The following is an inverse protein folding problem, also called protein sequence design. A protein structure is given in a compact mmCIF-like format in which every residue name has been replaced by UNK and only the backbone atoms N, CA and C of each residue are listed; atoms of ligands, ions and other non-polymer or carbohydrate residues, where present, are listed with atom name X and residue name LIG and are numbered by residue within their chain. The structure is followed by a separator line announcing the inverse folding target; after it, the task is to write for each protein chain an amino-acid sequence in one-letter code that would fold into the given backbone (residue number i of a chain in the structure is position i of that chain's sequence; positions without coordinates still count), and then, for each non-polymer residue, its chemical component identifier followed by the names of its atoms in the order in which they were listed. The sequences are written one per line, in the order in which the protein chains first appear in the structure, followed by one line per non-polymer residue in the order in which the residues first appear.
data_IF_160525060937
#
_entry.id   IF_160525060937
#
_cell.length_a   1.000
_cell.length_b   1.000
_cell.length_c   1.000
_cell.angle_alpha   90.00
_cell.angle_beta   90.00
_cell.angle_gamma   90.00
#
_symmetry.space_group_name_H-M   'P 1'
#
loop_
_entity.id
_entity.type
_entity.pdbx_description
1 polymer ?
#
# COMPACT_ATOMS: atom_id res chain seq x y z
N UNK A 1 -45.10 54.23 -19.59
CA UNK A 1 -45.61 53.16 -19.50
C UNK A 1 -44.19 52.05 -19.80
N UNK A 2 -43.94 51.41 -18.75
CA UNK A 2 -42.74 50.33 -18.87
C UNK A 2 -42.44 49.72 -19.67
N UNK A 3 -41.14 49.36 -20.05
CA UNK A 3 -40.88 48.25 -19.13
C UNK A 3 -38.94 48.42 -19.16
N UNK A 4 -38.60 48.53 -17.72
CA UNK A 4 -37.54 47.95 -17.66
C UNK A 4 -36.62 46.40 -18.06
N UNK A 5 -35.79 46.29 -18.66
CA UNK A 5 -35.27 44.82 -18.83
C UNK A 5 -33.63 44.14 -18.29
N UNK A 6 -34.10 44.00 -17.36
CA UNK A 6 -32.82 43.47 -16.59
C UNK A 6 -32.06 42.35 -17.35
N UNK A 7 -30.85 42.67 -17.30
CA UNK A 7 -30.28 41.54 -18.46
C UNK A 7 -29.84 40.49 -17.11
N UNK A 8 -30.26 39.79 -16.70
CA UNK A 8 -29.50 38.51 -15.73
C UNK A 8 -28.82 37.91 -16.22
N UNK A 9 -26.87 38.16 -16.52
CA UNK A 9 -26.39 37.33 -17.20
C UNK A 9 -25.60 36.29 -15.70
N UNK A 10 -26.58 35.37 -15.78
CA UNK A 10 -26.36 33.70 -15.51
C UNK A 10 -24.92 33.33 -15.63
N UNK A 11 -24.22 34.01 -14.31
CA UNK A 11 -22.31 32.99 -14.29
C UNK A 11 -22.42 31.72 -14.48
N UNK A 12 -22.57 30.98 -15.45
CA UNK A 12 -22.16 29.05 -15.35
C UNK A 12 -20.85 29.28 -14.93
N UNK A 13 -20.52 28.98 -13.37
CA UNK A 13 -19.57 28.54 -13.00
C UNK A 13 -19.20 26.98 -13.39
N UNK A 14 -18.84 26.34 -14.62
CA UNK A 14 -18.40 25.05 -14.98
C UNK A 14 -17.20 24.70 -14.03
N UNK A 15 -17.65 24.58 -13.00
CA UNK A 15 -16.84 23.37 -12.15
C UNK A 15 -16.61 21.91 -12.41
N UNK A 16 -14.98 22.69 -12.93
CA UNK A 16 -14.84 21.27 -13.77
C UNK A 16 -14.48 20.30 -12.67
N UNK A 17 -14.98 19.30 -12.33
CA UNK A 17 -14.73 18.02 -11.56
C UNK A 17 -14.29 17.48 -12.44
N UNK A 18 -12.83 17.20 -12.17
CA UNK A 18 -11.81 16.88 -12.87
C UNK A 18 -11.48 15.53 -12.17
N UNK A 19 -11.27 14.27 -12.49
CA UNK A 19 -11.15 12.85 -12.25
C UNK A 19 -9.90 12.82 -10.61
N UNK A 20 -11.12 13.24 -9.79
CA UNK A 20 -10.09 13.30 -8.15
C UNK A 20 -9.59 11.50 -8.46
N UNK A 21 -8.16 11.56 -9.08
CA UNK A 21 -7.71 10.08 -8.79
C UNK A 21 -7.51 9.81 -7.16
N UNK A 22 -8.52 9.45 -6.83
CA UNK A 22 -8.08 9.12 -5.22
C UNK A 22 -7.03 8.88 -5.25
N UNK A 23 -6.19 8.96 -3.60
CA UNK A 23 -4.74 8.69 -3.54
C UNK A 23 -4.64 7.49 -2.94
N UNK A 24 -6.10 6.95 -2.06
CA UNK A 24 -6.20 5.91 -1.51
C UNK A 24 -6.81 4.57 -2.67
N UNK A 25 -6.91 3.52 -2.92
CA UNK A 25 -7.33 2.53 -3.63
C UNK A 25 -8.92 2.47 -2.61
N UNK A 26 -9.79 2.67 -3.16
CA UNK A 26 -11.00 1.68 -2.79
C UNK A 26 -11.17 0.49 -2.69
N UNK A 27 -10.50 -0.23 -3.45
CA UNK A 27 -10.13 -1.73 -2.94
C UNK A 27 -9.95 -2.18 -1.55
N UNK A 28 -10.51 -3.21 -0.91
CA UNK A 28 -10.58 -3.76 0.15
C UNK A 28 -9.24 -4.20 0.36
N UNK A 29 -7.81 -3.23 1.33
CA UNK A 29 -7.52 -4.39 2.28
C UNK A 29 -7.78 -3.78 3.83
N UNK A 30 -7.75 -5.01 4.35
CA UNK A 30 -8.25 -5.23 5.79
C UNK A 30 -6.98 -6.00 6.54
N UNK A 31 -5.91 -5.49 7.17
CA UNK A 31 -4.89 -5.96 7.68
C UNK A 31 -4.44 -5.62 9.19
N UNK A 32 -4.34 -6.54 9.89
CA UNK A 32 -4.19 -5.89 11.46
C UNK A 32 -3.33 -6.72 12.53
N UNK A 33 -2.18 -6.34 13.01
CA UNK A 33 -0.86 -7.41 12.93
C UNK A 33 -0.64 -6.42 14.43
N UNK A 34 -1.09 -7.25 15.47
CA UNK A 34 -0.59 -6.98 16.79
C UNK A 34 0.67 -7.36 16.68
N UNK A 35 2.29 -6.71 16.88
CA UNK A 35 3.70 -6.52 16.98
C UNK A 35 3.48 -6.63 18.45
N UNK A 36 3.36 -6.65 19.46
CA UNK A 36 3.58 -6.39 20.62
C UNK A 36 3.44 -8.22 20.78
N UNK A 37 2.55 -8.70 20.55
CA UNK A 37 2.51 -10.14 20.63
C UNK A 37 3.43 -11.47 19.68
N UNK A 38 3.68 -10.88 18.63
CA UNK A 38 4.25 -11.45 17.81
C UNK A 38 6.10 -11.03 18.06
N UNK A 39 5.87 -9.93 18.27
CA UNK A 39 7.64 -9.41 18.89
C UNK A 39 8.75 -9.83 17.11
N UNK A 40 8.04 -9.03 15.85
CA UNK A 40 8.63 -9.55 15.05
C UNK A 40 9.46 -8.40 14.50
N UNK A 41 10.72 -8.86 14.49
CA UNK A 41 11.81 -7.81 14.40
C UNK A 41 11.87 -7.45 12.43
N UNK A 42 11.33 -7.96 12.00
CA UNK A 42 11.69 -8.11 10.24
C UNK A 42 10.20 -7.02 10.19
N UNK A 43 9.18 -7.35 11.08
CA UNK A 43 8.37 -5.88 11.07
C UNK A 43 8.16 -5.00 11.77
N UNK A 44 8.88 -4.75 12.73
CA UNK A 44 9.73 -3.87 13.58
C UNK A 44 10.12 -3.05 12.68
N UNK A 45 11.18 -3.19 12.19
CA UNK A 45 12.45 -2.67 11.20
C UNK A 45 11.37 -2.08 10.63
N UNK A 46 10.29 -1.96 9.56
CA UNK A 46 9.46 -0.85 9.07
C UNK A 46 8.14 -0.10 9.83
N UNK A 47 8.52 -0.58 10.78
CA UNK A 47 7.58 0.21 12.11
C UNK A 47 8.15 0.99 12.56
N UNK A 48 9.31 1.63 12.49
CA UNK A 48 10.29 2.54 13.00
C UNK A 48 10.18 3.54 12.51
N UNK A 49 9.95 4.79 12.84
CA UNK A 49 10.32 6.24 11.99
C UNK A 49 11.39 6.64 12.15
N UNK A 50 12.65 6.04 13.06
CA UNK A 50 13.62 6.62 13.12
C UNK A 50 14.66 5.35 12.41
N UNK A 51 14.09 5.07 11.40
CA UNK A 51 14.61 3.90 10.37
C UNK A 51 13.59 4.11 9.10
N UNK A 52 13.69 5.39 8.55
CA UNK A 52 12.94 5.16 7.36
C UNK A 52 13.29 4.86 6.26
N UNK A 53 12.91 4.43 4.92
CA UNK A 53 13.66 3.79 4.12
C UNK A 53 13.38 2.13 4.22
N UNK A 54 13.18 1.72 5.00
CA UNK A 54 12.57 0.45 5.29
C UNK A 54 11.45 0.34 5.17
N UNK A 55 11.26 -1.25 4.45
CA UNK A 55 9.94 -1.72 3.96
C UNK A 55 10.07 -2.80 4.03
N UNK A 56 8.51 -3.72 4.37
CA UNK A 56 8.32 -4.81 4.78
C UNK A 56 7.61 -5.14 3.73
N UNK A 57 7.21 -6.57 3.10
CA UNK A 57 6.43 -7.18 2.39
C UNK A 57 5.66 -8.04 3.38
N UNK A 58 4.36 -8.08 3.35
CA UNK A 58 3.39 -8.55 4.65
C UNK A 58 2.85 -9.92 3.59
N UNK A 59 3.04 -10.91 3.97
CA UNK A 59 1.38 -11.76 3.09
C UNK A 59 1.08 -13.29 4.30
N UNK A 60 -0.11 -13.36 3.85
CA UNK A 60 -0.77 -14.46 4.77
C UNK A 60 -0.04 -16.21 4.15
N UNK A 61 0.73 -17.10 4.73
CA UNK A 61 1.13 -18.38 3.71
C UNK A 61 0.56 -19.32 5.26
N UNK A 62 0.54 -20.22 4.14
CA UNK A 62 -0.05 -21.86 5.11
C UNK A 62 1.58 -22.49 5.72
N UNK A 63 2.00 -22.88 6.69
CA UNK A 63 2.64 -23.93 6.78
C UNK A 63 2.72 -24.82 7.92
N UNK A 64 2.74 -26.18 7.29
CA UNK A 64 2.30 -27.49 8.84
C UNK A 64 1.27 -27.25 9.01
N UNK A 65 0.14 -26.83 8.10
CA UNK A 65 -1.54 -26.90 8.25
C UNK A 65 -1.97 -25.50 9.25
N UNK A 66 -1.13 -24.79 9.69
CA UNK A 66 -1.34 -23.63 9.97
C UNK A 66 -0.99 -22.17 9.11
N UNK A 67 -2.05 -21.11 9.49
CA UNK A 67 -2.08 -19.95 8.53
C UNK A 67 -0.45 -18.76 9.61
N UNK A 68 -0.04 -18.33 9.00
CA UNK A 68 0.97 -17.85 9.31
C UNK A 68 1.12 -16.04 8.93
N UNK A 69 1.76 -15.18 9.00
CA UNK A 69 2.13 -13.70 8.64
C UNK A 69 3.36 -14.78 8.23
N UNK A 70 3.76 -13.79 6.72
CA UNK A 70 5.17 -14.39 6.36
C UNK A 70 5.62 -12.74 5.87
N UNK A 71 6.77 -12.06 6.78
CA UNK A 71 7.72 -11.06 6.58
C UNK A 71 8.78 -11.12 5.66
N UNK A 72 8.96 -10.15 4.92
CA UNK A 72 9.97 -10.29 4.15
C UNK A 72 10.40 -8.40 4.17
N UNK A 73 11.74 -8.39 4.45
CA UNK A 73 11.86 -6.75 4.30
C UNK A 73 12.64 -6.73 3.13
N UNK A 74 13.03 -5.34 2.76
CA UNK A 74 13.82 -4.94 2.06
C UNK A 74 15.46 -5.02 1.75
N UNK A 75 15.84 -5.50 3.07
CA UNK A 75 16.94 -5.27 3.39
C UNK A 75 17.29 -7.09 3.84
N UNK A 76 16.69 -7.80 2.76
CA UNK A 76 16.61 -9.25 2.94
C UNK A 76 16.60 -10.01 4.06
N UNK A 77 15.54 -9.10 5.01
CA UNK A 77 15.62 -10.05 6.22
C UNK A 77 13.85 -10.73 5.96
N UNK A 78 13.87 -12.07 6.55
CA UNK A 78 12.49 -12.75 6.21
C UNK A 78 12.38 -13.38 7.66
N UNK A 79 11.00 -13.46 7.82
CA UNK A 79 10.60 -14.29 9.38
C UNK A 79 8.96 -15.35 8.76
N UNK A 80 8.60 -15.87 9.61
CA UNK A 80 7.16 -16.10 9.80
C UNK A 80 6.83 -16.13 11.29
N UNK A 81 5.61 -15.46 11.67
CA UNK A 81 5.10 -15.88 12.52
C UNK A 81 3.68 -16.37 12.23
N UNK A 82 3.40 -17.63 13.38
CA UNK A 82 1.80 -18.07 13.51
C UNK A 82 0.71 -16.93 13.88
N UNK A 83 -0.25 -17.10 13.58
CA UNK A 83 -1.33 -16.38 13.45
C UNK A 83 -1.52 -17.24 14.76
N UNK A 84 -2.24 -16.17 16.10
CA UNK A 84 -3.09 -16.72 16.96
C UNK A 84 -4.53 -16.77 16.55
N UNK A 85 -5.33 -17.12 17.84
CA UNK A 85 -6.38 -17.68 17.91
C UNK A 85 -7.38 -16.55 16.94
N UNK A 86 -7.18 -15.18 17.72
CA UNK A 86 -7.77 -14.03 17.26
C UNK A 86 -8.02 -13.50 15.59
N UNK A 87 -6.06 -13.88 15.21
CA UNK A 87 -6.14 -13.67 13.93
C UNK A 87 -6.88 -14.73 12.98
N UNK A 88 -6.83 -15.88 13.64
CA UNK A 88 -7.63 -16.70 12.56
C UNK A 88 -9.18 -16.51 12.55
N UNK A 89 -9.78 -15.60 13.72
CA UNK A 89 -11.13 -15.15 13.60
C UNK A 89 -11.10 -13.81 13.18
N UNK A 90 -9.95 -13.46 12.58
CA UNK A 90 -10.15 -11.79 11.77
C UNK A 90 -10.09 -12.42 10.21
N UNK A 91 -11.01 -11.92 9.16
CA UNK A 91 -10.93 -12.18 7.71
C UNK A 91 -10.13 -11.81 7.81
N UNK A 92 -9.11 -11.23 7.47
CA UNK A 92 -8.02 -10.61 6.81
C UNK A 92 -8.20 -10.20 4.91
N UNK A 93 -8.20 -9.22 4.21
CA UNK A 93 -8.25 -9.12 3.09
C UNK A 93 -6.85 -8.58 3.28
N UNK A 94 -5.36 -9.00 2.55
CA UNK A 94 -4.19 -8.74 2.34
C UNK A 94 -3.61 -8.22 0.99
N UNK A 95 -4.23 -7.02 0.75
CA UNK A 95 -4.32 -6.40 -0.80
C UNK A 95 -4.70 -7.13 -2.15
N UNK A 96 -4.19 -6.78 -2.98
CA UNK A 96 -4.35 -8.20 -4.03
C UNK A 96 -3.57 -8.81 -4.05
N UNK A 97 -4.41 -10.02 -4.17
CA UNK A 97 -3.90 -11.23 -4.29
C UNK A 97 -2.83 -11.61 -2.96
N UNK A 98 -3.04 -11.45 -1.88
CA UNK A 98 -2.34 -11.65 -0.78
C UNK A 98 -1.13 -10.78 -0.29
N UNK A 99 -0.83 -9.55 -0.85
CA UNK A 99 0.61 -9.28 -0.13
C UNK A 99 0.47 -7.67 -0.05
N UNK A 100 1.10 -6.86 1.16
CA UNK A 100 0.89 -5.42 0.99
C UNK A 100 2.35 -5.21 1.64
N UNK A 101 3.03 -4.45 1.14
CA UNK A 101 3.85 -3.57 1.01
C UNK A 101 3.87 -2.58 2.22
N UNK A 102 4.56 -2.14 3.58
CA UNK A 102 4.38 -0.94 4.42
C UNK A 102 5.83 -0.89 4.70
N UNK A 103 6.03 0.80 5.35
CA UNK A 103 6.72 1.28 5.51
C UNK A 103 7.29 2.67 5.83
N UNK A 104 7.94 3.38 6.43
CA UNK A 104 8.15 4.49 6.48
C UNK A 104 9.19 5.07 5.18
N UNK A 105 8.52 6.84 4.29
CA UNK A 105 9.17 7.23 3.67
C UNK A 105 10.67 8.13 4.14
N UNK A 106 11.46 8.08 3.37
CA UNK A 106 12.61 8.62 4.18
C UNK A 106 12.80 10.00 3.28
N UNK A 107 11.97 10.54 2.59
CA UNK A 107 12.07 12.01 1.89
C UNK A 107 11.48 13.25 2.60
N UNK A 108 10.56 12.72 3.65
CA UNK A 108 9.80 13.52 4.23
C UNK A 108 9.99 13.78 5.60
N UNK A 109 9.48 15.21 6.08
CA UNK A 109 9.69 15.23 7.65
C UNK A 109 8.75 16.04 8.03
N UNK A 110 7.26 15.23 9.25
CA UNK A 110 8.42 13.98 9.38
C UNK A 110 7.89 12.58 8.83
N UNK A 111 8.45 12.07 8.82
CA UNK A 111 8.76 10.40 7.76
C UNK A 111 6.84 10.09 8.40
N UNK A 112 6.96 9.74 6.82
CA UNK A 112 5.49 9.32 6.72
C UNK A 112 5.62 8.05 6.48
N UNK A 113 4.72 7.05 6.99
CA UNK A 113 4.09 5.39 7.00
C UNK A 113 3.18 5.57 5.76
N UNK A 114 4.05 4.54 4.67
CA UNK A 114 2.95 4.17 3.49
C UNK A 114 2.65 2.76 3.87
N UNK A 115 1.47 2.27 2.75
CA UNK A 115 0.81 0.67 2.22
C UNK A 115 1.15 1.07 1.39
N UNK A 116 1.42 -0.22 0.12
CA UNK A 116 1.32 -0.38 -0.92
C UNK A 116 0.64 -1.68 -0.95
N UNK A 117 0.26 -1.60 -2.29
CA UNK A 117 -0.40 -3.04 -2.82
C UNK A 117 1.12 -3.84 -3.21
N UNK A 118 1.01 -4.98 -3.48
CA UNK A 118 2.59 -5.85 -3.55
C UNK A 118 2.01 -6.27 -5.10
N UNK A 119 1.26 -5.95 -6.07
CA UNK A 119 0.62 -6.23 -6.97
C UNK A 119 1.45 -4.40 -8.15
N UNK A 120 1.64 -4.73 -9.21
CA UNK A 120 2.40 -3.83 -9.72
C UNK A 120 0.54 -3.15 -10.68
N UNK A 121 0.27 -1.49 -10.34
CA UNK A 121 -1.18 -1.68 -10.96
C UNK A 121 -1.76 -1.71 -12.50
N UNK A 122 0.14 -1.20 -13.00
CA UNK A 122 -0.16 -1.50 -14.52
C UNK A 122 -0.23 -2.45 -15.57
N UNK A 123 -0.32 -3.34 -14.25
CA UNK A 123 0.13 -4.96 -15.11
C UNK A 123 -1.21 -6.33 -14.57
N UNK A 124 -1.45 -5.93 -13.48
CA UNK A 124 -2.53 -6.65 -12.74
C UNK A 124 -4.03 -5.91 -12.69
N UNK A 125 -5.08 -7.20 -13.26
CA UNK A 125 -6.20 -6.76 -13.00
C UNK A 125 -6.80 -7.79 -12.37
N UNK A 126 -7.88 -7.21 -11.52
CA UNK A 126 -8.28 -8.37 -10.58
C UNK A 126 -9.23 -8.74 -11.13
N UNK A 127 -9.96 -8.32 -12.60
CA UNK A 127 -11.17 -9.01 -13.24
C UNK A 127 -10.93 -10.11 -13.87
N UNK A 128 -9.28 -10.28 -14.28
CA UNK A 128 -9.06 -11.31 -15.41
C UNK A 128 -9.02 -12.45 -14.84
N UNK A 129 -9.34 -13.70 -15.43
CA UNK A 129 -9.90 -15.04 -15.36
C UNK A 129 -8.75 -15.76 -16.48
N UNK A 130 -8.05 -16.45 -16.31
CA UNK A 130 -6.98 -16.60 -14.71
C UNK A 130 -6.87 -15.33 -14.39
N UNK A 131 -6.62 -15.42 -13.03
CA UNK A 131 -6.07 -14.41 -12.28
C UNK A 131 -4.42 -14.38 -12.47
N UNK A 132 -3.60 -13.39 -12.90
CA UNK A 132 -2.06 -13.67 -12.75
C UNK A 132 -1.61 -12.73 -12.19
N UNK A 133 -0.57 -13.07 -11.71
CA UNK A 133 0.25 -12.74 -10.43
C UNK A 133 1.27 -11.48 -11.23
N UNK A 134 1.23 -10.40 -11.08
CA UNK A 134 2.11 -9.47 -10.87
C UNK A 134 2.91 -8.53 -9.86
N UNK A 135 4.09 -9.26 -9.13
CA UNK A 135 4.64 -9.07 -7.77
C UNK A 135 5.45 -7.82 -8.36
N UNK A 136 5.97 -6.96 -7.18
CA UNK A 136 6.63 -6.07 -7.18
C UNK A 136 7.91 -6.82 -6.49
N UNK A 137 9.23 -6.30 -7.06
CA UNK A 137 10.58 -6.50 -6.25
C UNK A 137 10.69 -5.13 -5.71
N UNK A 138 11.83 -5.30 -4.29
CA UNK A 138 11.52 -4.38 -3.79
C UNK A 138 13.12 -4.06 -3.15
N UNK A 139 13.84 -3.11 -3.66
CA UNK A 139 15.21 -3.14 -3.77
C UNK A 139 15.86 -1.96 -2.36
N UNK A 140 16.88 -2.80 -1.89
CA UNK A 140 17.25 -1.73 -0.39
C UNK A 140 17.45 -0.23 -0.49
N UNK A 141 16.98 0.40 -1.42
CA UNK A 141 16.78 2.00 -1.53
C UNK A 141 15.43 2.02 -1.46
N UNK A 142 14.50 1.27 -1.16
CA UNK A 142 13.05 1.45 -1.27
C UNK A 142 12.29 1.86 -2.53
N UNK A 143 13.12 1.17 -4.01
CA UNK A 143 12.39 1.33 -4.88
C UNK A 143 11.85 0.05 -5.86
N UNK A 144 10.57 -0.11 -5.58
CA UNK A 144 9.87 -1.26 -6.16
C UNK A 144 9.47 -1.14 -8.13
N UNK A 145 10.01 -2.53 -8.28
CA UNK A 145 10.12 -3.06 -9.67
C UNK A 145 9.02 -3.91 -10.47
N UNK A 146 8.71 -3.90 -11.49
CA UNK A 146 7.79 -4.21 -11.63
C UNK A 146 8.51 -5.55 -12.86
N UNK A 147 8.69 -6.82 -12.85
CA UNK A 147 9.63 -7.73 -13.88
C UNK A 147 8.49 -7.58 -15.25
N UNK A 148 7.32 -7.25 -15.24
CA UNK A 148 6.23 -7.62 -16.24
C UNK A 148 6.75 -6.13 -17.13
N UNK A 149 6.46 -5.08 -16.66
CA UNK A 149 6.36 -3.96 -17.60
C UNK A 149 7.66 -3.37 -17.57
N UNK A 150 8.60 -3.51 -16.25
CA UNK A 150 10.03 -2.87 -16.26
C UNK A 150 9.93 -1.47 -15.60
N UNK A 151 8.21 -1.35 -14.88
CA UNK A 151 8.35 0.37 -14.44
C UNK A 151 9.01 -0.02 -13.17
N UNK A 152 9.42 1.03 -12.81
CA UNK A 152 10.09 1.49 -11.14
C UNK A 152 9.39 2.43 -10.47
N UNK A 153 9.19 2.42 -9.05
CA UNK A 153 8.26 3.11 -8.10
C UNK A 153 9.29 3.17 -7.10
N UNK A 154 8.90 4.66 -6.82
CA UNK A 154 9.98 5.24 -5.36
C UNK A 154 8.86 4.90 -4.41
N UNK A 155 8.86 4.20 -3.47
CA UNK A 155 8.22 3.86 -2.22
C UNK A 155 8.47 5.12 -1.22
N UNK A 156 9.29 5.73 -1.31
CA UNK A 156 9.74 7.02 -0.42
C UNK A 156 9.09 7.95 -0.77
N UNK A 157 8.11 8.02 -1.69
CA UNK A 157 7.39 9.43 -2.24
C UNK A 157 6.17 9.00 -2.75
N UNK A 158 5.15 8.32 -2.03
CA UNK A 158 4.23 7.74 -2.35
C UNK A 158 4.01 6.94 -3.62
N UNK A 159 4.73 6.36 -3.72
CA UNK A 159 4.91 5.40 -4.82
C UNK A 159 4.70 5.26 -6.57
N UNK A 160 5.27 6.81 -6.80
CA UNK A 160 5.79 7.46 -8.14
C UNK A 160 6.66 6.63 -9.18
N UNK A 161 6.26 6.55 -10.55
CA UNK A 161 6.61 6.03 -11.16
C UNK A 161 7.79 6.90 -11.48
N UNK A 162 9.13 6.56 -11.19
CA UNK A 162 10.81 6.90 -11.55
C UNK A 162 10.99 6.23 -12.83
N UNK A 163 10.67 4.97 -13.18
CA UNK A 163 11.62 4.86 -14.76
C UNK A 163 10.32 3.72 -15.26
N UNK A 164 10.56 3.63 -16.60
CA UNK A 164 9.53 3.05 -17.40
C UNK A 164 8.46 4.26 -18.11
N UNK A 165 7.52 3.13 -19.14
CA UNK A 165 6.44 3.98 -19.01
C UNK A 165 5.51 5.02 -18.55
N UNK A 166 5.16 6.10 -18.97
CA UNK A 166 4.18 6.33 -17.86
C UNK A 166 2.86 5.50 -17.61
N UNK A 167 2.08 5.85 -16.51
CA UNK A 167 1.18 5.18 -15.78
C UNK A 167 0.42 5.27 -15.03
N UNK A 168 -0.15 4.11 -14.22
CA UNK A 168 -0.56 4.38 -12.73
C UNK A 168 0.37 4.40 -11.67
N UNK A 169 0.75 5.57 -10.54
CA UNK A 169 1.21 4.78 -9.72
C UNK A 169 0.86 4.17 -8.59
N UNK A 170 1.47 3.74 -7.72
CA UNK A 170 1.32 2.54 -6.50
C UNK A 170 -0.11 2.65 -6.21
N UNK A 171 -0.90 1.86 -6.27
CA UNK A 171 -1.93 1.43 -5.16
C UNK A 171 -1.56 1.48 -3.95
N UNK A 172 -2.00 2.66 -3.33
CA UNK A 172 -1.98 3.06 -1.55
C UNK A 172 -3.13 2.98 -0.58
N UNK A 173 -2.93 1.88 0.33
CA UNK A 173 -3.89 1.91 1.35
C UNK A 173 -4.00 2.99 2.23
N UNK A 174 -4.55 2.97 3.27
CA UNK A 174 -4.49 3.82 4.42
C UNK A 174 -3.79 2.89 5.41
N UNK A 175 -2.92 3.48 6.04
CA UNK A 175 -2.35 2.75 7.19
C UNK A 175 -1.62 3.54 8.31
N UNK A 176 -1.46 2.93 9.87
CA UNK A 176 -0.92 3.15 10.46
C UNK A 176 -0.48 2.19 11.46
N UNK A 177 0.58 2.65 12.65
CA UNK A 177 1.10 2.15 13.10
C UNK A 177 1.74 2.75 14.42
N UNK A 178 1.59 2.04 15.42
CA UNK A 178 1.54 2.63 17.08
C UNK A 178 3.65 2.48 17.16
N UNK A 179 4.09 1.96 16.38
CA UNK A 179 5.52 1.78 16.41
C UNK A 179 5.73 0.51 16.31
N UNK A 180 7.26 -0.03 16.53
CA UNK A 180 8.02 -0.88 15.81
C UNK A 180 7.27 -2.07 16.74
N UNK A 181 6.98 -1.88 17.82
CA UNK A 181 6.38 -3.42 18.18
C UNK A 181 5.15 -2.96 19.33
N UNK A 182 4.27 -2.40 17.83
CA UNK A 182 2.80 -1.43 18.30
C UNK A 182 2.20 -2.68 17.55
N UNK A 183 0.56 -1.89 17.28
CA UNK A 183 -0.10 -2.62 15.98
C UNK A 183 -0.10 -1.71 14.67
N UNK A 184 -0.07 -2.76 13.67
CA UNK A 184 -0.52 -2.03 12.75
C UNK A 184 -1.97 -2.37 12.19
N UNK A 185 -2.19 -1.73 11.35
CA UNK A 185 -3.55 -1.19 10.64
C UNK A 185 -3.56 -0.92 9.25
N UNK A 186 -4.04 -1.42 8.65
CA UNK A 186 -4.31 -1.01 7.09
C UNK A 186 -5.84 -1.54 6.69
N UNK A 187 -6.17 -0.58 5.89
CA UNK A 187 -7.60 -0.58 5.39
C UNK A 187 -7.77 0.26 4.02
#
# INVERSE_FOLDING_TARGET
MNKVVIFFCIVLLWVSCGDSKEEFSSVRCHLLVNNQEHQDATLASAMNPASPGVYCLIQQTMKAGAPHFFFKNNQGNQSLSIFHAKEQRMHFIIGYNNGVIVGFGNLDQPAIFYAYDYQCPNCFDWRQIPRKDYPLSCSSTGIASCKACHRTYNLNTGGNIVQGEPGYKLTRYRATTTGPHGVLSVN
#
